data_IF_669669668420
#
_entry.id   IF_669669668420
#
_cell.length_a   1.000
_cell.length_b   1.000
_cell.length_c   1.000
_cell.angle_alpha   90.00
_cell.angle_beta   90.00
_cell.angle_gamma   90.00
#
_symmetry.space_group_name_H-M   'P 1'
#
loop_
_entity.id
_entity.type
_entity.pdbx_description
1 polymer ?
#
# COMPACT_ATOMS: atom_id res chain seq x y z
N UNK A 1 10.14 17.63 -2.01
CA UNK A 1 11.53 17.18 -1.45
C UNK A 1 11.62 15.52 -1.81
N UNK A 2 12.74 15.56 -2.10
CA UNK A 2 13.24 14.21 -1.54
C UNK A 2 13.99 13.81 -0.12
N UNK A 3 12.57 13.61 0.95
CA UNK A 3 13.10 12.96 2.05
C UNK A 3 12.96 11.43 2.02
N UNK A 4 14.37 11.19 2.21
CA UNK A 4 14.93 9.34 2.68
C UNK A 4 14.45 9.21 3.66
N UNK A 5 13.54 7.87 4.15
CA UNK A 5 13.02 7.45 5.63
C UNK A 5 13.77 7.23 6.43
N UNK A 6 15.03 7.03 5.94
CA UNK A 6 16.05 6.46 6.98
C UNK A 6 17.04 8.03 7.20
N UNK A 7 16.69 8.98 6.42
CA UNK A 7 17.65 9.75 6.94
C UNK A 7 18.71 10.09 5.60
N UNK A 8 19.39 11.33 5.95
CA UNK A 8 20.77 11.36 4.99
C UNK A 8 22.12 10.91 5.92
N UNK A 9 23.33 10.61 5.40
CA UNK A 9 24.72 9.82 6.67
C UNK A 9 24.59 11.21 7.01
N UNK A 10 24.49 12.66 6.42
CA UNK A 10 24.63 13.71 7.07
C UNK A 10 24.02 13.76 8.46
N UNK A 11 22.71 13.77 7.90
CA UNK A 11 21.56 13.96 8.92
C UNK A 11 22.08 13.30 10.40
N UNK A 12 22.23 11.55 9.95
CA UNK A 12 22.80 10.62 10.96
C UNK A 12 23.78 11.04 11.92
N UNK A 13 24.72 11.62 11.10
CA UNK A 13 26.14 11.73 11.67
C UNK A 13 25.81 13.27 12.95
N UNK A 14 25.02 14.00 12.32
CA UNK A 14 25.22 15.37 12.91
C UNK A 14 23.49 15.68 13.64
N UNK A 15 22.65 15.10 13.63
CA UNK A 15 21.61 14.69 14.54
C UNK A 15 21.37 15.65 15.79
N UNK A 16 20.94 16.50 16.87
CA UNK A 16 21.30 16.70 17.81
C UNK A 16 20.30 15.36 18.90
N UNK A 17 20.53 14.66 19.72
CA UNK A 17 20.12 14.33 20.82
C UNK A 17 18.34 14.86 21.02
N UNK A 18 18.83 15.90 21.42
CA UNK A 18 17.44 16.85 22.19
C UNK A 18 15.97 16.91 20.88
N UNK A 19 16.51 16.83 19.37
CA UNK A 19 15.66 16.35 18.63
C UNK A 19 14.98 15.32 18.94
N UNK A 20 15.51 13.76 18.95
CA UNK A 20 14.54 12.97 18.80
C UNK A 20 13.87 12.93 20.21
N UNK A 21 14.22 13.36 21.56
CA UNK A 21 13.53 13.80 23.21
C UNK A 21 12.75 14.77 22.92
N UNK A 22 12.76 15.48 21.62
CA UNK A 22 11.17 16.43 21.72
C UNK A 22 10.32 16.39 20.57
N UNK A 23 10.97 15.21 19.79
CA UNK A 23 9.59 14.52 18.61
C UNK A 23 9.29 13.43 19.42
N UNK A 24 9.78 12.56 20.57
CA UNK A 24 9.21 11.90 21.18
C UNK A 24 7.93 12.33 22.37
N UNK A 25 8.25 13.61 23.27
CA UNK A 25 7.37 14.42 23.27
C UNK A 25 6.42 14.85 23.20
N UNK A 26 6.79 15.35 21.59
CA UNK A 26 5.44 16.15 20.46
C UNK A 26 4.57 15.22 20.20
N UNK A 27 4.89 13.72 20.20
CA UNK A 27 3.97 13.00 19.47
C UNK A 27 3.55 11.45 20.03
N UNK A 28 4.69 11.40 21.14
CA UNK A 28 4.05 10.06 21.89
C UNK A 28 3.31 10.54 23.28
N UNK A 29 2.32 11.22 22.73
CA UNK A 29 1.31 11.90 23.92
C UNK A 29 0.13 10.70 24.08
N UNK A 30 -0.44 10.85 25.39
CA UNK A 30 -1.61 9.65 25.54
C UNK A 30 -3.24 10.39 24.87
N UNK A 31 -2.98 11.26 24.04
CA UNK A 31 -4.74 11.78 22.98
C UNK A 31 -4.31 11.23 21.92
N UNK A 32 -2.85 11.07 21.68
CA UNK A 32 -2.58 10.26 20.66
C UNK A 32 -2.31 8.63 20.19
N UNK A 33 -2.83 8.32 21.31
CA UNK A 33 -2.49 6.59 21.53
C UNK A 33 -3.75 6.11 21.52
N UNK A 34 -4.03 4.82 21.31
CA UNK A 34 -5.05 3.98 21.69
C UNK A 34 -4.47 2.39 22.33
N UNK A 35 -5.09 1.85 23.09
CA UNK A 35 -4.68 0.48 23.83
C UNK A 35 -5.49 -0.24 23.63
N UNK A 36 -5.17 -1.45 22.91
CA UNK A 36 -6.17 -2.68 22.04
C UNK A 36 -5.70 -3.96 22.91
N UNK A 37 -6.45 -4.84 23.37
CA UNK A 37 -6.34 -5.93 23.96
C UNK A 37 -7.46 -7.13 23.58
N UNK A 38 -6.70 -8.29 22.81
CA UNK A 38 -7.19 -9.20 22.49
C UNK A 38 -6.87 -10.39 22.69
N UNK A 39 -7.93 -11.13 23.38
CA UNK A 39 -7.86 -12.43 24.18
C UNK A 39 -8.88 -12.93 25.34
N UNK A 40 -8.20 -14.41 25.33
CA UNK A 40 -9.20 -14.76 26.82
C UNK A 40 -8.76 -14.18 27.91
N UNK A 41 -9.22 -12.97 28.69
CA UNK A 41 -9.14 -12.19 29.33
C UNK A 41 -10.49 -11.30 30.32
N UNK A 42 -10.46 -11.25 31.29
CA UNK A 42 -11.54 -10.70 32.45
C UNK A 42 -11.17 -8.65 31.41
N UNK A 43 -12.30 -8.27 30.91
CA UNK A 43 -12.32 -6.86 30.38
C UNK A 43 -11.97 -5.94 31.58
N UNK A 44 -12.91 -5.95 32.07
CA UNK A 44 -13.15 -5.04 33.80
C UNK A 44 -11.66 -5.26 34.17
N UNK A 45 -10.83 -6.14 34.69
CA UNK A 45 -9.36 -6.53 35.20
C UNK A 45 -8.74 -5.40 34.41
N UNK A 46 -8.77 -5.54 33.37
CA UNK A 46 -7.86 -5.23 31.90
C UNK A 46 -7.87 -3.26 31.96
N UNK A 47 -9.13 -3.35 31.65
CA UNK A 47 -9.55 -1.59 31.91
C UNK A 47 -9.30 -0.57 33.35
N UNK A 48 -9.16 -1.54 34.08
CA UNK A 48 -8.72 -0.61 35.53
C UNK A 48 -7.14 -0.80 35.53
N UNK A 49 -6.28 -1.61 34.91
CA UNK A 49 -4.94 -2.22 34.71
C UNK A 49 -4.54 -0.80 34.01
N UNK A 50 -5.19 -0.96 32.58
CA UNK A 50 -5.32 0.52 31.73
C UNK A 50 -4.70 1.81 32.13
N UNK A 51 -6.35 1.81 32.95
CA UNK A 51 -6.38 3.28 33.66
C UNK A 51 -5.51 3.24 34.74
N UNK A 52 -4.77 2.55 35.45
CA UNK A 52 -3.77 2.75 36.36
C UNK A 52 -2.45 3.19 36.33
N UNK A 53 -2.34 2.71 34.79
CA UNK A 53 -1.14 2.56 34.22
C UNK A 53 -0.74 3.78 33.44
N UNK A 54 -1.80 4.19 32.89
CA UNK A 54 -2.13 4.93 31.60
C UNK A 54 -2.64 6.43 31.87
N UNK A 55 -3.87 6.04 33.34
CA UNK A 55 -4.47 7.33 33.72
C UNK A 55 -4.00 8.29 34.32
N UNK A 56 -2.64 8.17 34.95
CA UNK A 56 -1.32 8.85 35.08
C UNK A 56 -0.15 9.91 34.01
N UNK A 57 -0.73 9.73 33.29
CA UNK A 57 0.36 9.89 31.90
C UNK A 57 -0.05 11.53 31.91
N UNK A 58 0.86 12.27 31.77
CA UNK A 58 0.22 13.88 31.56
C UNK A 58 -0.41 14.26 30.32
N UNK A 59 -1.16 15.16 30.46
CA UNK A 59 -1.96 15.46 29.14
C UNK A 59 -1.04 16.92 28.50
N UNK A 60 -1.17 16.50 26.84
CA UNK A 60 -0.61 18.16 26.76
C UNK A 60 -0.88 19.36 26.88
N UNK A 61 -0.54 20.25 27.05
CA UNK A 61 -1.14 21.59 27.31
C UNK A 61 -1.43 22.20 26.03
N UNK A 62 -0.34 22.15 25.42
CA UNK A 62 -0.60 22.36 23.66
C UNK A 62 -0.34 21.92 22.85
N UNK A 63 -1.26 20.30 22.50
CA UNK A 63 -0.88 19.67 22.03
C UNK A 63 -0.78 20.45 20.55
N UNK A 64 0.57 19.92 19.62
CA UNK A 64 0.60 20.03 18.05
C UNK A 64 -0.17 19.62 17.58
N UNK A 65 -1.05 19.69 16.44
CA UNK A 65 -1.75 19.20 15.43
C UNK A 65 -1.08 18.09 14.28
N UNK A 66 -1.10 17.28 14.44
CA UNK A 66 -0.57 16.15 13.05
C UNK A 66 -1.23 17.29 11.66
N UNK A 67 -0.54 17.63 10.74
CA UNK A 67 -1.11 18.02 9.76
C UNK A 67 -0.90 17.62 8.48
N UNK A 68 -1.86 17.01 8.02
CA UNK A 68 -2.13 16.40 6.54
C UNK A 68 -1.45 16.36 5.50
N UNK A 69 -0.69 15.54 5.21
CA UNK A 69 0.26 15.48 4.25
C UNK A 69 -0.83 15.38 2.75
N UNK A 70 -0.48 16.34 1.93
CA UNK A 70 -1.45 16.20 1.11
C UNK A 70 -0.20 15.98 -0.22
N UNK A 71 -0.81 15.13 -0.69
CA UNK A 71 -0.12 14.61 -1.72
C UNK A 71 -0.49 15.51 -3.24
N UNK A 72 -0.08 16.68 -4.02
CA UNK A 72 -0.69 17.65 -4.98
C UNK A 72 -0.71 15.98 -5.93
N UNK A 73 -2.02 16.75 -6.89
CA UNK A 73 -1.81 16.11 -8.44
C UNK A 73 -1.17 16.83 -9.18
N UNK A 74 -0.69 15.96 -10.11
CA UNK A 74 -0.18 16.55 -11.53
C UNK A 74 -1.02 16.17 -12.90
N UNK A 75 -0.84 17.40 -13.81
CA UNK A 75 -1.49 17.70 -15.02
C UNK A 75 -0.37 16.65 -15.87
N UNK A 76 0.64 16.50 -15.65
CA UNK A 76 1.48 16.04 -16.74
C UNK A 76 2.49 14.67 -16.16
N UNK A 77 2.73 13.79 -16.31
CA UNK A 77 3.45 12.48 -16.08
C UNK A 77 4.07 12.64 -15.27
N UNK A 78 4.84 12.69 -13.84
CA UNK A 78 6.31 12.53 -13.49
C UNK A 78 7.40 11.58 -13.93
N UNK A 79 8.42 11.89 -14.68
CA UNK A 79 9.27 10.80 -15.34
C UNK A 79 10.72 10.83 -14.04
N UNK A 80 10.93 9.59 -13.54
CA UNK A 80 12.10 9.33 -12.85
C UNK A 80 12.79 8.34 -13.08
N UNK A 81 14.51 8.30 -14.15
CA UNK A 81 14.99 7.39 -14.47
C UNK A 81 16.37 7.26 -13.36
N UNK A 82 16.65 6.35 -12.78
CA UNK A 82 17.61 5.73 -12.31
C UNK A 82 18.54 4.54 -12.49
N UNK A 83 19.88 4.65 -12.59
CA UNK A 83 20.67 3.61 -13.35
C UNK A 83 22.30 3.43 -11.91
N UNK A 84 21.98 2.33 -11.89
CA UNK A 84 23.58 1.99 -11.17
C UNK A 84 23.90 0.12 -11.67
N UNK A 85 25.17 0.48 -11.63
CA UNK A 85 26.07 -1.04 -12.31
C UNK A 85 25.72 -2.10 -11.31
N UNK A 86 24.63 -1.87 -10.39
CA UNK A 86 24.34 -3.29 -9.51
C UNK A 86 23.24 -3.41 -9.51
N UNK A 87 22.19 -2.91 -10.03
CA UNK A 87 20.77 -3.44 -11.12
C UNK A 87 21.32 -4.17 -11.85
N UNK A 88 20.96 -5.43 -11.59
CA UNK A 88 20.74 -6.44 -12.56
C UNK A 88 19.24 -6.74 -13.21
N UNK A 89 18.52 -6.02 -13.27
CA UNK A 89 17.40 -6.07 -13.66
C UNK A 89 16.75 -4.85 -14.17
N UNK A 90 16.13 -4.62 -15.67
CA UNK A 90 15.85 -3.29 -15.81
C UNK A 90 14.35 -3.20 -15.65
N UNK A 91 13.47 -2.56 -14.83
CA UNK A 91 12.16 -2.64 -14.46
C UNK A 91 11.77 -1.00 -14.77
N UNK A 92 9.92 -1.09 -15.15
CA UNK A 92 9.39 0.06 -15.65
C UNK A 92 8.19 0.28 -14.60
N UNK A 93 8.37 1.02 -13.34
CA UNK A 93 6.86 1.13 -12.56
C UNK A 93 6.17 2.56 -12.90
N UNK A 94 4.84 2.16 -12.79
CA UNK A 94 3.57 3.28 -12.79
C UNK A 94 2.79 3.71 -11.65
N UNK A 95 2.61 4.67 -11.23
CA UNK A 95 1.19 5.10 -9.81
C UNK A 95 0.28 5.86 -11.12
N UNK A 96 -0.69 5.49 -10.94
CA UNK A 96 -2.39 6.36 -11.14
C UNK A 96 -2.31 6.80 -10.12
N UNK A 97 -2.68 7.85 -9.42
CA UNK A 97 -2.80 7.94 -8.20
C UNK A 97 -4.35 8.66 -7.84
N UNK A 98 -5.37 8.41 -6.98
CA UNK A 98 -6.50 8.82 -6.84
C UNK A 98 -6.37 9.00 -5.09
N UNK A 99 -8.03 9.65 -4.49
CA UNK A 99 -8.01 10.09 -3.47
C UNK A 99 -8.19 8.49 -2.76
N UNK A 100 -7.83 7.97 -1.35
CA UNK A 100 -7.82 7.43 -0.76
C UNK A 100 -9.51 7.33 0.30
N UNK A 101 -9.80 6.30 0.39
CA UNK A 101 -11.19 6.43 1.36
C UNK A 101 -11.23 7.46 2.17
N UNK A 102 -12.44 7.85 2.66
CA UNK A 102 -12.17 9.22 3.53
C UNK A 102 -12.37 8.38 4.90
N UNK A 103 -11.52 8.47 6.08
CA UNK A 103 -11.78 7.79 7.23
C UNK A 103 -12.82 7.42 7.87
N UNK A 104 -13.88 8.41 7.63
CA UNK A 104 -15.41 8.21 8.10
C UNK A 104 -16.01 6.85 7.53
N UNK A 105 -15.29 6.43 6.29
CA UNK A 105 -16.14 5.65 5.66
C UNK A 105 -14.90 3.77 5.77
N UNK A 106 -13.69 4.00 6.18
CA UNK A 106 -13.01 3.07 6.69
C UNK A 106 -13.11 2.16 7.24
N UNK A 107 -13.76 0.91 7.32
CA UNK A 107 -13.97 -0.25 8.56
C UNK A 107 -15.48 -0.20 8.48
N UNK A 108 -16.13 0.46 7.35
CA UNK A 108 -17.54 0.19 7.01
C UNK A 108 -17.58 -0.88 5.55
N UNK A 109 -18.90 -1.64 5.27
CA UNK A 109 -18.77 -2.48 4.77
C UNK A 109 -18.76 -1.95 3.43
N UNK A 110 -19.07 -0.75 2.71
CA UNK A 110 -18.20 -0.25 1.26
C UNK A 110 -17.64 -0.16 1.40
N UNK A 111 -15.93 0.04 2.63
CA UNK A 111 -14.83 0.40 2.37
C UNK A 111 -14.39 -1.34 1.80
N UNK A 112 -14.96 -2.27 2.72
CA UNK A 112 -14.86 -3.71 2.47
C UNK A 112 -15.05 -3.98 0.95
N UNK A 113 -16.29 -3.66 0.44
CA UNK A 113 -16.40 -4.19 -0.85
C UNK A 113 -15.82 -3.65 -1.99
N UNK A 114 -14.94 -2.35 -1.68
CA UNK A 114 -14.22 -1.66 -2.14
C UNK A 114 -12.98 -2.76 -2.80
N UNK A 115 -12.21 -3.23 -1.47
CA UNK A 115 -10.94 -3.58 -1.72
C UNK A 115 -11.36 -4.98 -2.21
N UNK A 116 -12.45 -5.65 -2.16
CA UNK A 116 -12.72 -6.52 -2.73
C UNK A 116 -12.73 -6.86 -4.01
N UNK A 117 -13.63 -5.51 -4.86
CA UNK A 117 -13.81 -5.52 -6.31
C UNK A 117 -11.79 -5.14 -6.42
N UNK A 118 -10.90 -4.66 -6.08
CA UNK A 118 -9.76 -4.28 -6.69
C UNK A 118 -9.05 -5.56 -6.28
N UNK A 119 -9.53 -6.08 -5.33
CA UNK A 119 -8.43 -7.09 -5.23
C UNK A 119 -8.81 -9.00 -6.15
N UNK A 120 -10.15 -8.83 -6.81
CA UNK A 120 -10.20 -9.12 -7.50
C UNK A 120 -10.26 -8.78 -9.40
N UNK A 121 -10.40 -7.89 -8.88
CA UNK A 121 -10.01 -7.02 -10.47
C UNK A 121 -8.26 -7.07 -10.57
N UNK A 122 -7.33 -7.23 -9.55
CA UNK A 122 -6.12 -7.21 -9.55
C UNK A 122 -5.64 -8.64 -9.99
N UNK A 123 -6.25 -9.52 -9.38
CA UNK A 123 -6.31 -10.88 -9.26
C UNK A 123 -6.24 -11.37 -10.89
N UNK A 124 -7.66 -10.91 -11.58
CA UNK A 124 -7.94 -10.88 -12.84
C UNK A 124 -6.85 -10.87 -13.89
N UNK A 125 -6.05 -9.28 -13.72
CA UNK A 125 -5.54 -8.76 -14.46
C UNK A 125 -3.94 -9.45 -14.12
N UNK A 126 -3.65 -9.68 -13.46
CA UNK A 126 -2.09 -10.55 -12.76
C UNK A 126 -2.23 -11.88 -13.54
N UNK A 127 -3.81 -12.95 -13.40
CA UNK A 127 -3.36 -13.99 -14.11
C UNK A 127 -2.85 -13.79 -15.59
N UNK A 128 -3.39 -12.62 -16.36
CA UNK A 128 -3.19 -12.29 -17.94
C UNK A 128 -1.85 -12.14 -18.20
N UNK A 129 -1.19 -11.51 -16.92
CA UNK A 129 0.08 -10.67 -17.60
C UNK A 129 0.87 -11.86 -16.94
N UNK A 130 0.35 -12.68 -16.40
CA UNK A 130 1.37 -13.88 -15.68
C UNK A 130 1.22 -15.13 -17.16
N UNK A 131 0.08 -15.09 -17.53
CA UNK A 131 0.02 -16.25 -18.88
C UNK A 131 0.71 -15.48 -20.60
N UNK A 132 0.60 -13.86 -20.13
CA UNK A 132 1.31 -13.23 -21.64
C UNK A 132 3.14 -13.48 -21.38
N UNK A 133 3.31 -13.60 -19.63
CA UNK A 133 5.20 -13.74 -19.76
C UNK A 133 5.11 -14.73 -20.01
N UNK A 134 5.12 -16.58 -20.03
CA UNK A 134 4.88 -17.96 -20.39
C UNK A 134 5.15 -17.69 -22.07
N UNK A 135 4.44 -16.91 -22.62
CA UNK A 135 4.52 -17.08 -24.35
C UNK A 135 6.10 -16.65 -24.85
N UNK A 136 6.52 -17.67 -26.01
CA UNK A 136 8.12 -17.54 -26.05
C UNK A 136 8.10 -15.76 -26.83
N UNK A 137 7.30 -15.26 -27.05
CA UNK A 137 7.53 -13.97 -27.47
C UNK A 137 6.98 -12.99 -26.43
N UNK A 138 7.10 -13.06 -25.20
CA UNK A 138 6.47 -12.35 -24.07
C UNK A 138 7.19 -11.04 -24.33
N UNK A 139 6.48 -10.28 -24.14
CA UNK A 139 7.01 -8.40 -24.33
C UNK A 139 8.00 -8.39 -23.24
N UNK A 140 7.87 -9.27 -22.09
CA UNK A 140 8.23 -8.78 -20.65
C UNK A 140 8.58 -10.00 -19.82
N UNK A 141 9.51 -10.16 -19.33
CA UNK A 141 9.77 -11.29 -17.76
C UNK A 141 8.64 -11.87 -16.87
N UNK A 142 8.78 -10.82 -16.18
CA UNK A 142 7.34 -10.27 -15.58
C UNK A 142 6.83 -9.25 -15.52
N UNK A 143 5.43 -8.75 -15.39
CA UNK A 143 4.14 -7.77 -14.77
C UNK A 143 3.78 -8.20 -13.54
N UNK A 144 3.37 -7.23 -13.03
CA UNK A 144 2.05 -7.01 -11.74
C UNK A 144 0.97 -5.56 -12.28
N UNK A 145 -0.26 -5.69 -11.52
CA UNK A 145 0.04 -4.40 -11.66
C UNK A 145 -1.68 -4.78 -10.20
N UNK A 146 -1.94 -3.71 -9.42
CA UNK A 146 -2.06 -4.05 -8.12
C UNK A 146 -2.75 -2.49 -7.91
N UNK A 147 -3.89 -2.21 -6.97
CA UNK A 147 -4.44 -1.41 -5.98
C UNK A 147 -3.83 -1.00 -4.41
N UNK A 148 -3.86 -0.16 -4.53
CA UNK A 148 -3.07 0.26 -2.58
C UNK A 148 -2.80 1.42 -2.53
N UNK A 149 -3.24 1.40 -0.68
CA UNK A 149 -2.78 2.40 0.00
C UNK A 149 -1.64 3.25 -0.11
N UNK A 150 -0.93 4.03 -0.75
CA UNK A 150 0.49 5.11 -0.41
C UNK A 150 0.55 5.39 0.66
N UNK A 151 -0.38 6.44 1.21
CA UNK A 151 -0.20 6.59 2.18
C UNK A 151 -2.05 7.31 2.82
N UNK A 152 -1.69 8.11 4.13
CA UNK A 152 -3.11 7.70 4.73
C UNK A 152 -4.52 8.17 3.43
N UNK A 153 -4.13 9.22 2.90
CA UNK A 153 -4.88 10.27 1.86
C UNK A 153 -4.92 9.91 0.62
N UNK A 154 -4.00 8.85 0.17
CA UNK A 154 -3.51 8.53 -1.33
C UNK A 154 -3.70 7.01 -1.47
N UNK A 155 -4.49 6.90 -2.56
CA UNK A 155 -4.37 5.48 -3.14
C UNK A 155 -4.11 5.88 -4.56
N UNK A 156 -3.45 4.39 -5.25
CA UNK A 156 -3.14 4.42 -6.16
C UNK A 156 -3.46 3.11 -7.38
N UNK A 157 -3.51 3.55 -8.24
CA UNK A 157 -3.16 1.74 -9.04
C UNK A 157 -1.94 1.98 -9.67
N UNK A 158 -0.84 0.97 -9.77
CA UNK A 158 0.10 1.06 -9.84
C UNK A 158 0.62 -0.43 -10.41
N UNK A 159 0.94 0.17 -11.28
CA UNK A 159 1.57 -1.19 -12.45
C UNK A 159 3.23 -1.44 -12.40
N UNK A 160 3.73 -2.28 -12.47
CA UNK A 160 5.27 -2.68 -12.58
C UNK A 160 5.03 -3.91 -13.85
N UNK A 161 6.16 -3.82 -14.53
CA UNK A 161 7.04 -4.40 -15.82
C UNK A 161 8.69 -4.93 -15.56
N UNK A 162 9.20 -6.19 -15.31
CA UNK A 162 10.35 -6.57 -15.65
C UNK A 162 10.74 -6.93 -16.42
N UNK A 163 11.75 -6.72 -17.44
CA UNK A 163 12.35 -6.70 -19.01
C UNK A 163 13.84 -7.02 -18.66
N UNK A 164 13.82 -7.68 -20.06
CA UNK A 164 15.47 -7.92 -20.30
C UNK A 164 15.87 -6.01 -20.45
N UNK A 165 17.50 -5.93 -20.35
CA UNK A 165 18.58 -4.99 -20.91
C UNK A 165 17.87 -4.34 -22.23
N UNK A 166 17.86 -3.22 -22.69
CA UNK A 166 17.37 -2.78 -23.56
C UNK A 166 15.54 -2.63 -23.91
N UNK A 167 14.86 -3.61 -23.44
CA UNK A 167 13.51 -3.65 -23.81
C UNK A 167 12.25 -2.94 -22.98
N UNK A 168 12.93 -2.04 -22.07
CA UNK A 168 12.11 -1.07 -20.95
C UNK A 168 10.75 -0.77 -21.98
N UNK A 169 10.82 -0.15 -22.93
CA UNK A 169 9.73 0.19 -23.95
C UNK A 169 8.49 -0.47 -24.32
N UNK A 170 9.38 -2.02 -24.71
CA UNK A 170 9.14 -2.93 -24.93
C UNK A 170 7.62 -3.77 -23.87
N UNK A 171 8.44 -3.79 -23.00
CA UNK A 171 7.75 -4.41 -22.06
C UNK A 171 6.64 -3.68 -21.36
N UNK A 172 6.95 -2.31 -21.04
CA UNK A 172 6.15 -0.94 -20.67
C UNK A 172 4.60 -0.82 -21.59
N UNK A 173 4.66 -1.12 -22.72
CA UNK A 173 3.94 -1.32 -23.49
C UNK A 173 2.98 -2.44 -24.01
N UNK A 174 3.80 -3.76 -23.95
CA UNK A 174 3.00 -4.68 -23.15
C UNK A 174 1.81 -5.00 -22.04
N UNK A 175 2.59 -4.37 -20.98
CA UNK A 175 1.52 -4.08 -19.72
C UNK A 175 0.79 -3.40 -20.46
N UNK A 176 1.01 -2.35 -20.74
CA UNK A 176 -0.12 -0.93 -20.93
C UNK A 176 -1.25 -1.49 -21.94
N UNK A 177 -0.54 -2.23 -22.78
CA UNK A 177 -1.59 -2.62 -23.75
C UNK A 177 -2.64 -3.81 -23.30
N UNK A 178 -2.01 -4.66 -21.97
CA UNK A 178 -2.71 -5.38 -21.21
C UNK A 178 -4.45 -4.55 -20.87
N UNK A 179 -3.74 -3.52 -19.82
CA UNK A 179 -4.88 -3.16 -19.28
C UNK A 179 -5.27 -1.43 -20.30
N UNK A 180 -5.09 -1.37 -21.36
CA UNK A 180 -6.15 -0.97 -22.25
C UNK A 180 -7.10 -1.98 -22.56
N UNK A 181 -6.53 -2.97 -22.64
CA UNK A 181 -7.72 -4.51 -23.61
C UNK A 181 -8.87 -4.38 -22.45
N UNK A 182 -8.36 -4.52 -20.85
CA UNK A 182 -9.09 -4.60 -19.79
C UNK A 182 -10.37 -3.52 -19.53
N UNK A 183 -9.63 -2.54 -19.96
CA UNK A 183 -10.71 -1.37 -19.40
C UNK A 183 -11.21 -1.35 -21.00
N UNK A 184 -11.20 -1.49 -21.95
CA UNK A 184 -12.63 -1.51 -23.07
C UNK A 184 -12.97 -2.47 -23.38
N UNK A 185 -12.64 -3.89 -22.74
CA UNK A 185 -13.61 -5.30 -22.87
C UNK A 185 -13.61 -6.07 -21.51
N UNK A 186 -13.29 -5.98 -20.66
CA UNK A 186 -13.29 -6.03 -19.45
C UNK A 186 -12.79 -7.66 -19.01
N UNK A 187 -13.21 -8.61 -18.09
CA UNK A 187 -13.07 -9.45 -18.16
C UNK A 187 -14.05 -10.45 -18.55
N UNK A 188 -13.80 -11.77 -19.11
CA UNK A 188 -14.68 -13.09 -19.02
C UNK A 188 -15.50 -13.54 -17.64
N UNK A 189 -16.99 -14.02 -18.19
CA UNK A 189 -17.28 -14.81 -17.10
C UNK A 189 -16.56 -15.73 -16.09
N UNK A 190 -15.58 -16.72 -17.46
CA UNK A 190 -14.93 -17.71 -16.82
C UNK A 190 -13.83 -17.23 -15.92
N UNK A 191 -13.11 -16.18 -16.03
CA UNK A 191 -12.41 -15.10 -15.33
C UNK A 191 -12.51 -14.63 -13.86
N UNK A 192 -13.91 -14.80 -13.98
CA UNK A 192 -14.72 -13.91 -13.16
C UNK A 192 -14.82 -14.90 -11.50
N UNK A 193 -15.36 -15.87 -12.45
CA UNK A 193 -15.55 -17.06 -11.39
C UNK A 193 -14.39 -17.82 -10.97
N UNK A 194 -13.14 -18.07 -11.74
CA UNK A 194 -11.83 -18.44 -11.00
C UNK A 194 -11.50 -17.47 -10.19
N UNK A 195 -11.48 -15.91 -10.13
CA UNK A 195 -10.91 -15.37 -9.35
C UNK A 195 -11.76 -15.67 -8.09
N UNK A 196 -13.24 -15.15 -8.24
CA UNK A 196 -14.50 -15.60 -7.27
C UNK A 196 -13.89 -16.77 -6.24
N UNK A 197 -13.74 -18.00 -6.58
CA UNK A 197 -13.14 -19.12 -6.58
C UNK A 197 -12.27 -19.61 -5.60
N UNK A 198 -11.10 -18.26 -6.37
CA UNK A 198 -9.68 -18.07 -5.20
C UNK A 198 -9.87 -17.40 -3.92
N UNK A 199 -10.42 -16.82 -4.29
CA UNK A 199 -10.95 -15.27 -3.11
C UNK A 199 -11.58 -16.23 -1.95
N UNK A 200 -12.73 -16.97 -2.38
CA UNK A 200 -13.64 -17.91 -1.39
C UNK A 200 -12.81 -18.70 -0.72
N UNK A 201 -11.78 -19.44 -1.28
CA UNK A 201 -11.25 -20.65 -0.73
C UNK A 201 -10.20 -19.65 0.75
N UNK A 202 -9.51 -18.91 -0.13
CA UNK A 202 -8.71 -18.39 1.00
C UNK A 202 -9.23 -17.85 2.41
N UNK A 203 -10.34 -17.30 2.04
CA UNK A 203 -11.41 -17.12 3.05
C UNK A 203 -11.53 -17.63 4.25
N UNK A 204 -12.11 -19.55 3.26
CA UNK A 204 -12.17 -19.97 3.98
C UNK A 204 -11.05 -20.82 4.69
N UNK A 205 -10.12 -20.90 4.34
CA UNK A 205 -8.60 -21.53 4.76
C UNK A 205 -8.27 -20.31 5.56
N UNK A 206 -8.54 -19.19 5.93
CA UNK A 206 -7.91 -18.32 6.89
C UNK A 206 -8.92 -18.87 8.01
N UNK A 207 -10.28 -18.56 7.89
CA UNK A 207 -11.59 -19.16 8.60
C UNK A 207 -11.20 -20.57 9.35
N UNK A 208 -10.78 -21.59 9.19
CA UNK A 208 -10.18 -23.20 9.41
C UNK A 208 -8.98 -22.84 10.31
N UNK A 209 -7.99 -22.03 9.81
CA UNK A 209 -7.23 -21.97 10.74
C UNK A 209 -6.89 -20.77 11.96
N UNK A 210 -8.01 -20.21 11.98
CA UNK A 210 -8.43 -19.15 13.39
C UNK A 210 -9.31 -20.05 13.87
N UNK A 211 -9.50 -21.50 14.31
CA UNK A 211 -10.55 -22.18 14.85
C UNK A 211 -9.08 -23.50 15.55
#
# INVERSE_FOLDING_TARGET
>A
ENVSLIGSEENLKNFKPESLVNYYKTWYRPDMQSVVVVGDVDADAVVAKIKDLFGQLPKAENPKAKEPVVVPDNATPIVSIFTHKENQQTSVLFAVKSPAIPKQFRGLGVAMLNDLVEWLMSSMINERLQDISRTPDAPFLQANASFGDVSNDLHAFMGAVATKDGEALKGFKGLVTELERVKRYGFTPDEFERAKAKILKSYETAKNNAA
#
